data_IF_748443063115
#
_entry.id   IF_748443063115
#
_cell.length_a   1.000
_cell.length_b   1.000
_cell.length_c   1.000
_cell.angle_alpha   90.00
_cell.angle_beta   90.00
_cell.angle_gamma   90.00
#
_symmetry.space_group_name_H-M   'P 1'
#
loop_
_entity.id
_entity.type
_entity.pdbx_description
1 polymer ?
#
# COMPACT_ATOMS: atom_id res chain seq x y z
N UNK A 1 10.72 0.90 7.87
CA UNK A 1 11.17 -0.18 6.69
C UNK A 1 12.12 1.10 5.98
N UNK A 2 12.96 0.67 5.25
CA UNK A 2 14.11 1.66 4.48
C UNK A 2 13.88 1.70 3.12
N UNK A 3 14.20 2.92 2.81
CA UNK A 3 13.49 3.32 1.74
C UNK A 3 13.53 1.80 0.30
N UNK A 4 12.95 2.06 -0.39
CA UNK A 4 12.98 1.17 -1.64
C UNK A 4 14.08 1.50 -2.86
N UNK A 5 14.90 0.75 -3.58
CA UNK A 5 15.99 0.89 -4.54
C UNK A 5 15.24 1.71 -5.54
N UNK A 6 16.22 2.41 -6.41
CA UNK A 6 15.65 2.61 -7.53
C UNK A 6 16.06 2.11 -8.66
N UNK A 7 15.41 0.54 -8.70
CA UNK A 7 15.57 -0.46 -9.38
C UNK A 7 14.58 0.14 -10.84
N UNK A 8 15.39 0.29 -11.83
CA UNK A 8 14.33 0.59 -13.02
C UNK A 8 12.68 -0.30 -13.19
N UNK A 9 13.10 -1.55 -12.79
CA UNK A 9 11.72 -2.15 -12.64
C UNK A 9 10.52 -1.27 -11.61
N UNK A 10 11.07 -1.93 -10.47
CA UNK A 10 10.88 -0.89 -9.73
C UNK A 10 10.07 0.57 -9.71
N UNK A 11 10.78 1.36 -10.41
CA UNK A 11 10.54 2.33 -10.79
C UNK A 11 9.36 2.70 -11.82
N UNK A 12 9.00 1.70 -12.36
CA UNK A 12 8.23 1.02 -13.20
C UNK A 12 7.15 1.76 -12.72
N UNK A 13 6.91 0.17 -11.59
CA UNK A 13 5.74 0.53 -10.47
C UNK A 13 5.27 1.85 -10.24
N UNK A 14 6.18 2.32 -9.55
CA UNK A 14 6.19 3.70 -8.91
C UNK A 14 5.32 4.37 -9.86
N UNK A 15 5.63 4.69 -11.04
CA UNK A 15 5.08 5.66 -12.30
C UNK A 15 3.41 5.36 -12.37
N UNK A 16 3.24 3.75 -12.36
CA UNK A 16 2.44 3.44 -12.82
C UNK A 16 0.91 3.81 -11.22
N UNK A 17 1.75 3.65 -10.20
CA UNK A 17 0.79 3.20 -8.96
C UNK A 17 0.69 4.60 -8.20
N UNK A 18 2.10 5.26 -8.77
CA UNK A 18 1.63 6.69 -7.89
C UNK A 18 2.13 8.23 -9.02
N UNK A 19 1.21 7.70 -9.67
CA UNK A 19 1.42 8.80 -10.82
C UNK A 19 1.57 9.60 -10.57
N UNK A 20 1.34 10.61 -9.80
CA UNK A 20 1.27 12.32 -9.29
C UNK A 20 2.84 12.67 -8.91
N UNK A 21 3.61 11.70 -8.68
CA UNK A 21 4.49 12.00 -8.49
C UNK A 21 5.66 11.63 -8.53
N UNK A 22 7.25 11.88 -8.41
CA UNK A 22 8.35 11.43 -8.70
C UNK A 22 8.48 10.25 -8.25
N UNK A 23 8.75 8.74 -9.44
CA UNK A 23 9.37 7.64 -8.57
C UNK A 23 9.77 7.28 -7.49
N UNK A 24 11.26 8.52 -7.42
CA UNK A 24 12.05 8.45 -6.64
C UNK A 24 11.74 8.52 -5.22
N UNK A 25 11.28 9.65 -5.61
CA UNK A 25 9.96 9.94 -3.59
C UNK A 25 8.86 8.95 -3.66
N UNK A 26 8.41 8.26 -4.29
CA UNK A 26 7.52 7.00 -3.86
C UNK A 26 8.36 6.31 -3.19
N UNK A 27 9.32 5.54 -3.86
CA UNK A 27 9.66 4.79 -3.63
C UNK A 27 10.65 5.25 -1.90
N UNK A 28 11.10 6.41 -1.18
CA UNK A 28 11.63 7.15 -0.34
C UNK A 28 10.54 6.58 0.66
N UNK A 29 9.31 6.23 0.36
CA UNK A 29 8.23 6.08 1.51
C UNK A 29 7.60 5.05 1.02
N UNK A 30 8.10 3.98 1.48
CA UNK A 30 8.26 2.56 1.32
C UNK A 30 6.53 2.07 2.19
N UNK A 31 6.25 2.25 2.79
CA UNK A 31 5.16 2.02 3.27
C UNK A 31 3.87 3.18 2.73
N UNK A 32 3.88 4.11 2.05
CA UNK A 32 2.83 4.60 1.35
C UNK A 32 2.70 4.35 0.19
N UNK A 33 3.82 3.71 -0.10
CA UNK A 33 3.70 3.13 -1.67
C UNK A 33 3.65 1.73 -2.26
N UNK A 34 3.69 0.96 -0.68
CA UNK A 34 3.10 -0.28 -0.59
C UNK A 34 1.55 -0.26 -0.56
N UNK A 35 1.14 0.72 0.30
CA UNK A 35 -0.21 0.81 0.22
C UNK A 35 -1.20 1.23 -1.16
N UNK A 36 -0.24 2.32 -2.34
CA UNK A 36 -0.60 1.95 -3.43
C UNK A 36 -0.53 1.00 -4.12
N UNK A 37 0.62 0.27 -3.94
CA UNK A 37 0.73 -0.79 -4.87
C UNK A 37 -0.56 -1.94 -4.77
N UNK A 38 -0.84 -2.14 -3.25
CA UNK A 38 -1.90 -2.86 -2.80
C UNK A 38 -3.43 -2.68 -2.98
N UNK A 39 -3.50 -1.29 -3.85
CA UNK A 39 -4.78 -1.02 -4.18
C UNK A 39 -4.72 -0.91 -5.62
N UNK A 40 -3.68 -0.25 -6.28
CA UNK A 40 -3.90 -0.28 -7.96
C UNK A 40 -2.84 -0.94 -8.38
N UNK A 41 -2.09 -1.81 -8.17
CA UNK A 41 -0.59 -2.72 -8.80
C UNK A 41 -1.40 -3.90 -9.73
N UNK A 42 -0.76 -4.63 -10.60
CA UNK A 42 -1.94 -5.51 -11.56
C UNK A 42 -1.03 -6.39 -10.95
N UNK A 43 -1.75 -7.48 -11.09
CA UNK A 43 -0.67 -9.03 -10.70
C UNK A 43 1.13 -9.01 -10.88
N UNK A 44 0.97 -8.64 -12.05
CA UNK A 44 2.41 -8.20 -12.36
C UNK A 44 3.24 -7.49 -12.23
N UNK A 45 3.00 -6.89 -11.63
CA UNK A 45 3.38 -5.14 -10.95
C UNK A 45 3.67 -5.65 -9.41
N UNK A 46 2.62 -6.75 -8.55
CA UNK A 46 3.11 -7.19 -7.31
C UNK A 46 4.23 -7.63 -7.51
N UNK A 47 4.42 -8.90 -8.21
CA UNK A 47 4.99 -9.87 -8.71
C UNK A 47 6.71 -9.09 -8.34
N UNK A 48 6.82 -8.07 -9.29
CA UNK A 48 8.07 -7.29 -9.61
C UNK A 48 8.46 -6.62 -7.73
N UNK A 49 7.71 -6.28 -7.29
CA UNK A 49 7.43 -5.66 -5.70
C UNK A 49 8.29 -6.77 -5.00
N UNK A 50 7.65 -7.94 -5.28
CA UNK A 50 7.98 -8.86 -4.30
C UNK A 50 9.42 -9.20 -4.30
N UNK A 51 9.61 -8.95 -5.58
CA UNK A 51 11.88 -9.19 -5.76
C UNK A 51 12.48 -8.62 -4.91
N UNK A 52 11.68 -7.01 -4.15
CA UNK A 52 12.59 -6.16 -3.64
C UNK A 52 12.29 -6.23 -1.89
N UNK A 53 10.82 -6.44 -1.67
CA UNK A 53 10.22 -6.85 -0.37
C UNK A 53 9.39 -8.22 -0.16
N UNK A 54 9.30 -8.70 1.53
CA UNK A 54 8.66 -10.12 1.76
C UNK A 54 7.42 -9.27 2.09
N UNK A 55 6.62 -10.63 2.10
CA UNK A 55 5.25 -10.61 2.75
C UNK A 55 5.11 -9.45 3.74
N UNK A 56 6.17 -10.01 4.67
CA UNK A 56 6.07 -9.01 6.07
C UNK A 56 5.92 -7.61 6.18
N UNK A 57 6.92 -6.91 4.90
CA UNK A 57 6.52 -5.76 4.42
C UNK A 57 5.14 -5.54 4.20
N UNK A 58 4.46 -6.06 3.41
CA UNK A 58 3.00 -5.99 3.16
C UNK A 58 2.33 -5.70 3.85
N UNK A 59 2.24 -7.09 5.08
CA UNK A 59 1.67 -7.18 6.51
C UNK A 59 1.68 -5.54 7.11
N UNK A 60 3.29 -5.08 7.39
CA UNK A 60 3.64 -3.83 7.76
C UNK A 60 2.64 -2.72 7.45
N UNK A 61 3.16 -2.45 6.05
CA UNK A 61 2.17 -1.68 5.29
C UNK A 61 0.43 -1.53 5.10
N UNK A 62 0.24 -2.70 5.95
CA UNK A 62 -1.04 -2.79 6.29
C UNK A 62 -1.25 -2.02 7.63
N UNK A 63 -0.16 -2.45 8.62
CA UNK A 63 -0.66 -1.94 9.69
C UNK A 63 -0.50 -0.42 10.09
N UNK A 64 0.52 0.04 9.22
CA UNK A 64 0.60 0.93 9.53
C UNK A 64 0.52 2.55 7.84
N UNK A 65 -0.63 1.44 7.29
CA UNK A 65 -1.24 2.84 6.51
C UNK A 65 -1.63 4.04 6.26
N UNK A 66 -1.41 4.86 5.69
CA UNK A 66 -2.11 6.37 5.47
C UNK A 66 -3.32 6.02 5.25
N UNK A 67 -4.21 6.79 6.00
CA UNK A 67 -5.68 6.81 6.00
C UNK A 67 -5.82 7.62 4.32
N UNK A 68 -6.81 7.08 3.51
CA UNK A 68 -7.10 7.56 2.40
C UNK A 68 -7.39 7.04 1.08
N UNK A 69 -5.53 6.14 0.93
CA UNK A 69 -5.00 5.45 0.41
C UNK A 69 -5.82 4.26 -0.35
N UNK A 70 -6.30 3.43 0.44
CA UNK A 70 -6.87 2.10 0.02
C UNK A 70 -8.11 2.02 0.01
N UNK A 71 -8.97 1.44 -0.42
CA UNK A 71 -10.31 1.37 -0.88
C UNK A 71 -10.88 -0.03 0.11
N UNK A 72 -11.89 -0.08 0.72
CA UNK A 72 -12.23 -0.70 1.21
C UNK A 72 -12.53 -2.66 0.81
N UNK A 73 -12.39 -2.84 -0.33
CA UNK A 73 -12.17 -3.97 -0.94
C UNK A 73 -10.78 -3.84 -1.35
N UNK A 74 -9.59 -3.49 -1.05
CA UNK A 74 -8.14 -3.62 -1.44
C UNK A 74 -7.71 -4.04 0.15
N UNK A 75 -8.38 -3.50 1.06
CA UNK A 75 -7.85 -3.48 2.57
C UNK A 75 -9.02 -4.24 2.91
N UNK A 76 -10.06 -5.58 2.58
CA UNK A 76 -10.33 -6.62 3.05
C UNK A 76 -9.70 -7.64 2.91
N UNK A 77 -9.00 -7.57 0.94
CA UNK A 77 -8.19 -8.81 0.14
C UNK A 77 -6.89 -8.71 0.87
N UNK A 78 -6.27 -7.61 0.98
CA UNK A 78 -4.57 -8.10 1.41
C UNK A 78 -4.81 -8.26 3.16
N UNK A 79 -5.96 -7.47 4.20
CA UNK A 79 -6.08 -8.43 5.46
C UNK A 79 -6.22 -9.56 5.31
N UNK A 80 -6.79 -10.13 4.71
CA UNK A 80 -7.19 -11.85 4.65
C UNK A 80 -5.97 -12.67 4.24
N UNK A 81 -5.36 -12.50 3.37
CA UNK A 81 -4.42 -12.74 2.61
C UNK A 81 -3.39 -13.00 3.80
N UNK A 82 -3.07 -12.04 4.13
CA UNK A 82 -1.87 -11.68 5.74
C UNK A 82 -2.17 -12.80 6.77
N UNK A 83 -3.43 -13.19 6.46
CA UNK A 83 -3.73 -13.75 7.87
C UNK A 83 -4.55 -12.84 9.11
N UNK A 84 -4.61 -11.47 8.59
CA UNK A 84 -5.06 -10.44 9.49
C UNK A 84 -6.99 -11.19 9.68
N UNK A 85 -7.30 -11.46 10.06
CA UNK A 85 -8.85 -11.68 10.33
C UNK A 85 -9.46 -12.23 11.41
N UNK A 86 -10.31 -11.41 12.27
CA UNK A 86 -11.21 -10.86 11.57
C UNK A 86 -10.49 -9.16 10.85
N UNK A 87 -11.11 -8.68 9.82
CA UNK A 87 -10.46 -7.84 9.01
C UNK A 87 -10.62 -6.31 10.22
N UNK A 88 -9.35 -5.89 10.42
CA UNK A 88 -9.83 -4.58 10.77
C UNK A 88 -9.88 -3.60 10.95
N UNK A 89 -10.44 -2.69 11.33
CA UNK A 89 -11.05 -1.03 11.10
C UNK A 89 -9.72 -0.85 9.95
N UNK A 90 -10.56 -0.13 9.18
CA UNK A 90 -9.40 0.49 7.83
C UNK A 90 -9.33 1.56 8.47
N UNK A 91 -8.12 2.38 8.55
CA UNK A 91 -8.04 3.97 8.73
C UNK A 91 -8.64 4.52 7.89
N UNK A 92 -8.80 5.99 8.99
CA UNK A 92 -10.16 6.80 8.75
C UNK A 92 -8.99 8.33 8.50
N UNK A 93 -9.42 8.76 7.70
CA UNK A 93 -9.21 10.39 7.41
C UNK A 93 -9.41 10.99 8.91
N UNK A 94 -8.77 11.64 9.21
CA UNK A 94 -9.01 12.30 10.32
C UNK A 94 -10.10 13.20 10.22
N UNK A 95 -11.42 13.52 10.64
CA UNK A 95 -12.64 14.26 10.51
C UNK A 95 -13.52 14.09 9.63
N UNK A 96 -12.81 13.07 8.68
CA UNK A 96 -14.10 12.66 7.64
C UNK A 96 -14.63 11.21 8.26
N UNK A 97 -14.68 10.89 9.01
CA UNK A 97 -14.88 9.67 8.67
C UNK A 97 -15.83 9.09 10.27
N UNK A 98 -16.04 9.80 11.06
CA UNK A 98 -16.13 10.45 12.67
C UNK A 98 -17.76 9.23 12.14
N UNK A 99 -18.13 8.19 13.00
CA UNK A 99 -19.72 7.96 12.92
C UNK A 99 -20.78 8.93 12.89
N UNK A 100 -21.16 8.91 12.48
CA UNK A 100 -21.93 9.50 12.92
C UNK A 100 -22.89 9.52 13.08
N UNK A 101 -22.59 10.33 13.57
CA UNK A 101 -23.47 9.79 13.96
C UNK A 101 -24.78 9.87 13.92
N UNK A 102 -24.55 9.35 13.46
CA UNK A 102 -25.22 9.37 13.45
C UNK A 102 -25.95 9.03 13.71
#
# INVERSE_FOLDING_TARGET
>A
MTPLPHAPDLMAVARSVVWFEEPEQALAEPIRFLAYVMTYATPAEIEVVRQYVDESAFTEALEKAPPGIMDARSWAYWNVVSGRYPVPPMPRRFGLDTPRLD
#
